data_IF_685908766173
#
_entry.id   IF_685908766173
#
_cell.length_a   1.000
_cell.length_b   1.000
_cell.length_c   1.000
_cell.angle_alpha   90.00
_cell.angle_beta   90.00
_cell.angle_gamma   90.00
#
_symmetry.space_group_name_H-M   'P 1'
#
loop_
_entity.id
_entity.type
_entity.pdbx_description
1 polymer ?
#
# COMPACT_ATOMS: atom_id res chain seq x y z
N UNK A 1 16.41 13.10 -16.32
CA UNK A 1 16.26 14.22 -17.19
C UNK A 1 17.65 15.49 -17.61
N UNK A 2 18.27 15.52 -16.96
CA UNK A 2 19.71 16.54 -17.08
C UNK A 2 20.63 15.64 -17.95
N UNK A 3 20.72 14.43 -18.81
CA UNK A 3 21.46 13.74 -19.04
C UNK A 3 20.49 13.79 -20.55
N UNK A 4 18.97 13.95 -20.92
CA UNK A 4 18.07 13.81 -21.92
C UNK A 4 18.27 15.40 -22.59
N UNK A 5 18.33 15.96 -21.64
CA UNK A 5 18.36 17.47 -21.58
C UNK A 5 19.31 18.05 -22.62
N UNK A 6 21.09 17.80 -21.75
CA UNK A 6 21.86 17.39 -22.49
C UNK A 6 22.04 16.84 -23.72
N UNK A 7 21.52 15.23 -23.96
CA UNK A 7 21.78 15.33 -25.64
C UNK A 7 20.55 15.72 -26.29
N UNK A 8 19.48 16.43 -26.24
CA UNK A 8 18.68 17.33 -27.11
C UNK A 8 19.93 18.34 -27.67
N UNK A 9 20.36 19.17 -26.29
CA UNK A 9 21.20 19.98 -26.31
C UNK A 9 22.65 19.92 -27.51
N UNK A 10 22.86 18.70 -27.65
CA UNK A 10 24.28 18.25 -28.44
C UNK A 10 23.34 17.96 -29.92
N UNK A 11 22.21 17.56 -29.59
CA UNK A 11 21.72 16.97 -30.99
C UNK A 11 21.43 18.21 -31.93
N UNK A 12 20.64 18.82 -30.75
CA UNK A 12 20.57 21.05 -31.59
C UNK A 12 21.70 21.26 -32.24
N UNK A 13 22.81 21.40 -31.14
CA UNK A 13 24.13 21.68 -31.54
C UNK A 13 24.54 21.62 -33.36
N UNK A 14 24.32 20.02 -33.28
CA UNK A 14 24.79 18.96 -34.77
C UNK A 14 24.50 19.54 -35.71
N UNK A 15 22.68 19.33 -35.60
CA UNK A 15 22.12 19.79 -36.29
C UNK A 15 22.09 21.37 -36.73
N UNK A 16 22.38 22.54 -35.93
CA UNK A 16 22.60 23.89 -36.23
C UNK A 16 24.10 24.16 -36.69
N UNK A 17 25.00 23.08 -36.54
CA UNK A 17 26.34 23.33 -37.44
C UNK A 17 26.33 22.60 -38.39
N UNK A 18 25.33 22.00 -38.88
CA UNK A 18 25.47 20.86 -40.06
C UNK A 18 24.78 21.10 -41.11
N UNK A 19 23.09 22.09 -40.94
CA UNK A 19 22.30 22.70 -41.69
C UNK A 19 22.00 24.15 -41.57
N UNK A 20 23.12 24.66 -41.03
CA UNK A 20 22.59 26.42 -40.87
C UNK A 20 21.41 26.75 -40.82
N UNK A 21 20.48 25.76 -39.88
CA UNK A 21 18.83 26.11 -39.48
C UNK A 21 19.33 27.14 -38.46
N UNK A 22 18.39 28.30 -38.91
CA UNK A 22 18.21 29.49 -37.87
C UNK A 22 17.47 29.10 -36.87
N UNK A 23 17.79 30.49 -35.68
CA UNK A 23 17.41 29.99 -34.36
C UNK A 23 16.22 29.79 -34.08
N UNK A 24 14.94 29.99 -34.90
CA UNK A 24 13.88 29.25 -34.96
C UNK A 24 13.44 27.48 -34.91
N UNK A 25 15.03 27.21 -35.01
CA UNK A 25 15.01 25.52 -34.88
C UNK A 25 15.06 24.69 -33.98
N UNK A 26 15.34 26.09 -32.56
CA UNK A 26 15.37 25.90 -31.37
C UNK A 26 14.17 25.65 -30.54
N UNK A 27 13.09 25.96 -31.00
CA UNK A 27 11.81 26.13 -30.34
C UNK A 27 11.19 24.60 -30.52
N UNK A 28 10.92 23.79 -31.06
CA UNK A 28 10.30 22.85 -30.94
C UNK A 28 11.34 21.80 -29.99
N UNK A 29 12.72 21.66 -29.63
CA UNK A 29 13.32 21.18 -28.85
C UNK A 29 12.83 21.67 -27.52
N UNK A 30 12.88 23.25 -27.16
CA UNK A 30 12.48 24.43 -26.08
C UNK A 30 11.07 23.64 -25.49
N UNK A 31 10.09 23.56 -26.61
CA UNK A 31 8.77 22.53 -26.66
C UNK A 31 8.65 21.60 -25.86
N UNK A 32 9.64 20.79 -26.74
CA UNK A 32 9.16 19.00 -25.99
C UNK A 32 10.17 19.33 -24.59
N UNK A 33 11.27 20.28 -24.42
CA UNK A 33 11.96 19.77 -23.11
C UNK A 33 10.98 20.38 -21.76
N UNK A 34 10.48 21.29 -22.03
CA UNK A 34 9.28 22.25 -21.67
C UNK A 34 7.85 20.87 -21.15
N UNK A 35 7.50 20.22 -22.10
CA UNK A 35 6.35 19.44 -22.20
C UNK A 35 6.80 18.42 -21.13
N UNK A 36 8.20 17.46 -21.30
CA UNK A 36 8.72 16.85 -20.84
C UNK A 36 8.98 17.16 -18.81
N UNK A 37 9.26 18.19 -18.67
CA UNK A 37 9.44 18.73 -17.60
C UNK A 37 8.05 18.73 -16.84
N UNK A 38 6.81 19.41 -17.56
CA UNK A 38 5.99 19.65 -16.85
C UNK A 38 5.16 17.66 -16.78
N UNK A 39 5.67 17.20 -17.27
CA UNK A 39 4.89 16.01 -17.65
C UNK A 39 5.91 15.10 -16.65
N UNK A 40 7.19 14.85 -15.98
CA UNK A 40 7.87 14.65 -14.76
C UNK A 40 7.25 15.12 -13.50
N UNK A 41 7.12 16.09 -13.93
CA UNK A 41 6.58 17.04 -12.01
C UNK A 41 5.27 16.68 -12.03
N UNK A 42 4.28 16.83 -12.82
CA UNK A 42 2.97 15.94 -12.82
C UNK A 42 3.10 14.76 -12.39
N UNK A 43 3.54 13.92 -12.83
CA UNK A 43 3.57 12.38 -12.47
C UNK A 43 4.32 12.50 -10.97
N UNK A 44 5.22 12.92 -10.52
CA UNK A 44 6.16 13.04 -9.42
C UNK A 44 4.77 13.59 -8.33
N UNK A 45 4.02 14.62 -8.67
CA UNK A 45 2.65 15.31 -7.91
C UNK A 45 2.13 14.17 -7.63
N UNK A 46 1.47 13.80 -8.84
CA UNK A 46 0.76 12.59 -8.78
C UNK A 46 0.84 11.23 -7.99
N UNK A 47 2.27 10.66 -7.60
CA UNK A 47 2.69 9.53 -7.08
C UNK A 47 2.91 10.20 -5.57
N UNK A 48 3.43 11.71 -5.47
CA UNK A 48 2.85 12.08 -3.52
C UNK A 48 1.93 12.47 -2.98
N UNK A 49 0.91 12.27 -4.15
CA UNK A 49 -0.45 12.41 -3.91
C UNK A 49 -1.43 10.79 -3.73
N UNK A 50 -0.54 9.86 -4.54
CA UNK A 50 -0.83 8.18 -3.70
C UNK A 50 -0.27 8.39 -2.51
N UNK A 51 1.19 8.51 -2.45
CA UNK A 51 1.79 8.33 -0.55
C UNK A 51 0.97 8.75 0.45
N UNK A 52 0.64 10.37 0.09
CA UNK A 52 -0.34 11.29 1.11
C UNK A 52 -1.48 10.25 1.06
N UNK A 53 -2.00 10.28 0.33
CA UNK A 53 -3.38 9.74 0.36
C UNK A 53 -3.36 8.23 1.39
N UNK A 54 -2.36 7.37 1.38
CA UNK A 54 -1.72 6.07 2.35
C UNK A 54 -1.45 6.25 3.75
N UNK A 55 -0.30 7.22 3.72
CA UNK A 55 0.58 7.36 4.83
C UNK A 55 -0.05 8.24 5.97
N UNK A 56 -0.45 9.68 5.08
CA UNK A 56 -0.86 10.69 6.31
C UNK A 56 -2.21 10.08 6.88
N UNK A 57 -2.51 10.75 8.20
CA UNK A 57 -3.51 10.63 9.38
C UNK A 57 -4.94 11.16 8.01
N UNK A 58 -6.23 10.60 8.49
CA UNK A 58 -7.14 10.86 7.62
C UNK A 58 -7.42 12.57 7.96
N UNK A 59 -7.30 12.98 9.41
CA UNK A 59 -7.17 14.22 9.91
C UNK A 59 -6.47 15.55 9.01
N UNK A 60 -5.19 14.91 8.39
CA UNK A 60 -3.97 15.80 8.08
C UNK A 60 -4.69 16.42 6.96
N UNK A 61 -4.94 17.49 6.44
CA UNK A 61 -5.33 18.11 5.18
C UNK A 61 -4.31 18.08 3.90
N UNK A 62 -3.21 17.57 3.92
CA UNK A 62 -1.87 17.07 3.20
C UNK A 62 -3.04 15.88 2.30
N UNK A 63 -3.40 14.98 3.29
CA UNK A 63 -3.79 13.33 2.85
C UNK A 63 -4.54 13.74 1.46
N UNK A 64 -5.96 14.44 1.67
CA UNK A 64 -6.86 14.72 0.37
C UNK A 64 -6.02 14.89 -0.81
N UNK A 65 -6.32 14.18 -1.85
CA UNK A 65 -5.88 15.05 -3.13
C UNK A 65 -6.37 16.29 -4.06
N UNK A 66 -5.24 17.34 -4.15
CA UNK A 66 -5.61 18.25 -4.38
C UNK A 66 -6.45 18.40 -5.90
N UNK A 67 -7.10 19.16 -6.20
CA UNK A 67 -7.83 19.04 -7.34
C UNK A 67 -6.72 18.98 -8.39
N UNK A 68 -7.53 18.32 -9.63
CA UNK A 68 -6.51 18.43 -10.50
C UNK A 68 -6.00 20.02 -11.26
N UNK A 69 -4.77 20.09 -11.92
CA UNK A 69 -4.68 21.43 -13.15
C UNK A 69 -5.42 20.12 -14.71
N UNK A 70 -5.82 21.39 -15.43
CA UNK A 70 -6.71 21.24 -16.31
C UNK A 70 -6.36 19.60 -16.84
N UNK A 71 -7.24 18.58 -17.07
CA UNK A 71 -6.70 16.52 -17.44
C UNK A 71 -6.42 17.15 -18.56
N UNK A 72 -6.59 18.54 -19.71
CA UNK A 72 -5.80 18.32 -21.11
C UNK A 72 -4.35 18.24 -21.21
N UNK A 73 -3.56 18.60 -20.49
CA UNK A 73 -2.52 18.67 -20.11
C UNK A 73 -1.04 18.00 -19.29
N UNK A 74 -2.22 16.74 -18.51
CA UNK A 74 -1.81 16.00 -17.84
C UNK A 74 -1.23 14.29 -18.84
N UNK A 75 -0.18 13.99 -18.24
CA UNK A 75 0.64 12.76 -19.02
C UNK A 75 -0.23 11.50 -18.11
N UNK A 76 -0.83 10.54 -19.12
CA UNK A 76 -1.54 9.38 -19.23
C UNK A 76 -1.70 8.94 -17.30
N UNK A 77 0.00 8.60 -17.44
CA UNK A 77 0.30 7.94 -15.83
C UNK A 77 -0.37 9.29 -14.42
N UNK A 78 0.14 10.50 -14.87
CA UNK A 78 -0.48 11.27 -13.77
C UNK A 78 -2.01 11.13 -13.57
N UNK A 79 -2.83 11.08 -14.53
CA UNK A 79 -3.95 11.09 -14.18
C UNK A 79 -4.50 9.54 -13.54
N UNK A 80 -3.95 8.05 -13.99
CA UNK A 80 -4.69 7.52 -13.01
C UNK A 80 -3.80 7.49 -11.63
N UNK A 81 -2.26 7.30 -11.61
CA UNK A 81 -2.31 7.85 -10.16
C UNK A 81 -2.99 9.18 -9.63
N UNK A 82 -3.49 9.81 -9.55
CA UNK A 82 -4.75 11.18 -9.01
C UNK A 82 -5.92 9.57 -8.93
N UNK A 83 -6.31 9.26 -9.80
CA UNK A 83 -7.68 8.06 -9.89
C UNK A 83 -7.10 7.20 -8.87
N UNK A 84 -6.09 6.60 -8.79
CA UNK A 84 -5.54 5.99 -7.30
C UNK A 84 -5.48 6.58 -5.89
N UNK A 85 -4.95 7.04 -6.13
CA UNK A 85 -5.03 8.66 -4.88
C UNK A 85 -6.17 8.62 -4.23
N UNK A 86 -7.55 9.27 -4.64
CA UNK A 86 -9.00 9.48 -4.80
C UNK A 86 -9.59 8.24 -4.24
N UNK A 87 -9.26 6.75 -5.22
CA UNK A 87 -9.74 5.83 -4.55
C UNK A 87 -9.36 5.19 -3.30
N UNK A 88 -8.35 5.69 -2.76
CA UNK A 88 -7.72 5.25 -1.61
C UNK A 88 -8.07 6.30 -0.76
N UNK A 89 -8.00 7.57 -0.52
CA UNK A 89 -9.14 8.24 -0.01
C UNK A 89 -10.23 7.63 0.30
N UNK A 90 -10.93 7.87 -0.74
CA UNK A 90 -12.69 7.03 -0.61
C UNK A 90 -12.25 6.01 0.11
N UNK A 91 -11.60 4.91 -0.02
CA UNK A 91 -11.57 3.49 0.85
C UNK A 91 -11.35 3.53 1.98
N UNK A 92 -10.55 4.79 2.81
CA UNK A 92 -9.89 4.89 3.82
C UNK A 92 -11.01 5.62 4.86
N UNK A 93 -11.94 6.08 3.63
CA UNK A 93 -12.95 7.21 4.53
C UNK A 93 -14.28 6.35 4.79
N UNK A 94 -14.14 5.24 3.84
CA UNK A 94 -15.54 4.24 3.95
C UNK A 94 -16.35 4.57 2.89
N UNK A 95 -16.29 5.16 1.47
CA UNK A 95 -17.01 5.58 0.70
C UNK A 95 -16.74 4.94 -0.16
N UNK A 96 -17.05 3.09 -0.17
CA UNK A 96 -16.61 2.26 -0.87
C UNK A 96 -17.41 2.09 -2.09
N UNK A 97 -18.93 2.84 -2.19
CA UNK A 97 -19.13 2.97 -3.50
C UNK A 97 -18.40 3.87 -4.10
N UNK A 98 -17.96 4.89 -4.00
CA UNK A 98 -17.42 5.85 -4.37
C UNK A 98 -16.21 5.26 -5.28
N UNK A 99 -15.47 4.53 -4.57
CA UNK A 99 -14.23 3.60 -4.74
C UNK A 99 -14.27 2.95 -6.01
N UNK A 100 -15.54 1.71 -5.98
CA UNK A 100 -15.24 1.33 -6.83
C UNK A 100 -15.71 1.51 -7.89
N UNK A 101 -16.56 3.00 -8.19
CA UNK A 101 -16.74 3.72 -9.67
C UNK A 101 -15.25 3.91 -9.84
N UNK A 102 -14.47 4.20 -9.28
CA UNK A 102 -12.99 4.53 -9.70
C UNK A 102 -12.18 2.93 -10.26
N UNK A 103 -12.42 2.06 -10.05
CA UNK A 103 -11.39 0.95 -9.75
C UNK A 103 -11.47 0.59 -11.77
N UNK A 104 -13.00 0.20 -12.14
CA UNK A 104 -13.31 -0.46 -13.91
C UNK A 104 -12.15 0.51 -14.37
N UNK A 105 -11.98 1.62 -14.53
CA UNK A 105 -11.21 2.06 -15.33
C UNK A 105 -9.79 2.35 -15.78
N UNK A 106 -9.31 1.48 -14.70
CA UNK A 106 -7.93 1.79 -14.15
C UNK A 106 -6.29 0.90 -15.11
N UNK A 107 -5.81 1.74 -15.75
CA UNK A 107 -4.72 1.22 -17.12
C UNK A 107 -3.55 0.57 -15.89
N UNK A 108 -3.42 -0.37 -15.71
CA UNK A 108 -2.56 -1.02 -14.88
C UNK A 108 -0.98 -0.96 -15.37
N UNK A 109 -1.02 -1.10 -16.50
CA UNK A 109 -0.30 -0.89 -17.46
C UNK A 109 1.04 0.80 -17.33
N UNK A 110 0.56 1.46 -16.37
CA UNK A 110 0.80 3.06 -16.24
C UNK A 110 1.40 2.69 -14.79
N UNK A 111 0.98 2.11 -13.91
CA UNK A 111 1.43 1.44 -12.25
C UNK A 111 2.67 1.06 -12.45
N UNK A 112 3.46 1.71 -11.50
CA UNK A 112 4.74 0.68 -10.43
C UNK A 112 3.96 -0.65 -9.33
N UNK A 113 5.05 -1.78 -9.15
CA UNK A 113 4.76 -2.69 -8.61
C UNK A 113 4.08 -2.10 -7.08
N UNK A 114 4.50 -1.46 -6.73
CA UNK A 114 3.71 -0.76 -5.14
C UNK A 114 2.60 -0.24 -5.58
N UNK A 115 2.50 0.78 -6.89
CA UNK A 115 1.20 1.02 -6.82
C UNK A 115 0.09 0.39 -7.46
N UNK A 116 0.48 -0.66 -7.94
CA UNK A 116 -0.54 -1.56 -8.42
C UNK A 116 -0.83 -2.36 -7.55
N UNK A 117 -0.16 -2.77 -6.18
CA UNK A 117 -0.37 -3.38 -5.04
C UNK A 117 -0.95 -2.60 -4.42
N UNK A 118 -1.14 -1.23 -4.38
CA UNK A 118 -2.10 -0.74 -3.64
C UNK A 118 -3.69 -0.55 -4.05
N UNK A 119 -3.38 -0.42 -5.56
CA UNK A 119 -4.77 -0.88 -6.27
C UNK A 119 -5.27 -2.30 -5.62
N UNK A 120 -4.83 -3.05 -5.82
CA UNK A 120 -5.01 -4.31 -5.15
C UNK A 120 -5.85 -4.69 -3.71
N UNK A 121 -4.83 -3.85 -2.94
CA UNK A 121 -5.16 -4.02 -1.49
C UNK A 121 -6.44 -2.83 -1.58
N UNK A 122 -6.85 -1.82 -2.54
CA UNK A 122 -8.06 -0.93 -2.22
C UNK A 122 -9.10 -1.94 -2.71
N UNK A 123 -9.07 -2.94 -3.59
CA UNK A 123 -9.79 -3.81 -4.56
C UNK A 123 -10.22 -4.72 -3.35
N UNK A 124 -9.10 -5.44 -2.32
CA UNK A 124 -9.84 -6.23 -1.04
C UNK A 124 -10.46 -5.91 -0.31
N UNK A 125 -10.14 -4.29 0.34
CA UNK A 125 -10.94 -3.53 1.09
C UNK A 125 -12.29 -3.36 0.72
N UNK A 126 -12.45 -3.32 -0.97
CA UNK A 126 -13.86 -2.92 -1.49
C UNK A 126 -14.91 -4.35 -1.34
N UNK A 127 -14.08 -5.56 -1.88
CA UNK A 127 -14.53 -6.81 -1.49
C UNK A 127 -14.99 -6.83 -0.04
N UNK A 128 -14.04 -6.75 0.36
CA UNK A 128 -14.59 -6.63 1.92
C UNK A 128 -16.22 -5.91 2.61
N UNK A 129 -16.12 -4.88 2.20
CA UNK A 129 -17.16 -3.97 2.05
C UNK A 129 -18.18 -4.69 1.69
N UNK A 130 -18.18 -5.45 0.55
CA UNK A 130 -19.32 -6.06 0.03
C UNK A 130 -19.71 -7.08 0.39
N UNK A 131 -19.23 -7.75 1.51
CA UNK A 131 -19.42 -8.70 2.35
C UNK A 131 -18.27 -10.21 1.97
N UNK A 132 -17.57 -9.55 0.71
CA UNK A 132 -17.02 -10.91 0.21
C UNK A 132 -15.35 -11.31 0.78
N UNK A 133 -15.62 -11.73 2.06
CA UNK A 133 -14.28 -11.85 2.89
C UNK A 133 -13.81 -12.67 2.62
N UNK A 134 -13.72 -14.04 1.86
CA UNK A 134 -12.79 -15.25 1.26
C UNK A 134 -12.16 -14.20 0.02
N UNK A 135 -13.13 -13.84 -0.75
CA UNK A 135 -12.05 -12.94 -2.18
C UNK A 135 -11.33 -12.19 -1.68
N UNK A 136 -11.73 -10.98 -0.50
CA UNK A 136 -11.02 -10.16 0.02
C UNK A 136 -9.78 -10.64 1.01
N UNK A 137 -9.38 -11.85 1.64
CA UNK A 137 -8.64 -12.46 1.79
C UNK A 137 -7.46 -13.20 1.05
N UNK A 138 -8.31 -13.05 -0.23
CA UNK A 138 -7.22 -13.99 -1.27
C UNK A 138 -6.67 -13.05 -1.78
N UNK A 139 -7.58 -11.84 -2.53
CA UNK A 139 -6.50 -10.57 -2.67
C UNK A 139 -5.53 -10.11 -1.56
N UNK A 140 -5.84 -9.89 -0.34
CA UNK A 140 -4.74 -9.31 0.49
C UNK A 140 -3.87 -9.93 0.60
N UNK A 141 -3.83 -11.60 0.97
CA UNK A 141 -2.88 -12.09 1.32
C UNK A 141 -1.60 -11.96 0.02
N UNK A 142 -1.71 -11.42 -0.97
CA UNK A 142 -1.24 -11.24 -2.72
C UNK A 142 -0.24 -9.93 -2.32
N UNK A 143 -1.05 -8.92 -1.40
CA UNK A 143 -0.88 -7.31 -1.14
C UNK A 143 0.27 -7.46 -0.37
N UNK A 144 -0.11 -7.97 0.99
CA UNK A 144 0.68 -7.32 2.40
C UNK A 144 2.03 -7.69 2.42
N UNK A 145 2.76 -6.94 2.70
CA UNK A 145 2.63 -5.51 3.33
C UNK A 145 2.12 -4.70 2.41
N UNK A 146 1.52 -3.33 2.48
CA UNK A 146 1.23 -2.20 1.39
C UNK A 146 1.96 -0.89 1.90
N UNK A 147 2.36 -1.07 2.97
CA UNK A 147 2.91 0.21 3.73
C UNK A 147 2.45 1.13 4.08
N UNK A 148 0.85 0.62 4.09
CA UNK A 148 -0.16 1.92 4.79
C UNK A 148 -0.77 0.97 6.07
N UNK A 149 -0.63 1.51 7.48
CA UNK A 149 -0.57 0.95 8.13
C UNK A 149 -2.24 0.37 8.50
N UNK A 150 -2.84 1.83 8.17
CA UNK A 150 -4.19 1.11 8.28
C UNK A 150 -4.87 -0.17 7.60
N UNK A 151 -4.75 0.10 6.19
CA UNK A 151 -4.73 -0.79 5.03
C UNK A 151 -4.80 -2.23 5.52
N UNK A 152 -3.35 -2.34 5.72
CA UNK A 152 -2.56 -3.67 6.15
C UNK A 152 -2.79 -4.65 7.66
N UNK A 153 -3.39 -3.49 8.49
CA UNK A 153 -4.05 -4.28 9.42
C UNK A 153 -5.57 -4.31 9.42
N UNK A 154 -6.49 -4.04 8.99
CA UNK A 154 -7.58 -4.18 8.26
C UNK A 154 -7.97 -5.66 7.31
N UNK A 155 -6.62 -5.77 6.28
CA UNK A 155 -6.69 -6.54 5.57
C UNK A 155 -5.93 -7.74 5.97
N UNK A 156 -5.09 -7.50 7.25
CA UNK A 156 -4.41 -8.70 7.28
C UNK A 156 -5.43 -9.45 8.65
N UNK A 157 -6.28 -8.83 9.39
CA UNK A 157 -6.87 -9.59 10.29
C UNK A 157 -7.95 -10.52 9.42
N UNK A 158 -8.30 -9.86 7.90
CA UNK A 158 -9.27 -10.41 7.20
C UNK A 158 -8.82 -11.82 6.84
N UNK A 159 -7.26 -12.04 6.33
CA UNK A 159 -6.14 -13.05 6.17
C UNK A 159 -6.20 -13.44 6.92
N UNK A 160 -6.09 -13.29 8.32
CA UNK A 160 -5.46 -14.38 9.78
C UNK A 160 -7.00 -14.95 9.99
N UNK A 161 -8.23 -13.88 10.13
CA UNK A 161 -9.14 -14.83 10.34
C UNK A 161 -9.65 -16.08 9.91
N UNK A 162 -9.62 -16.05 8.26
CA UNK A 162 -10.09 -17.00 7.00
C UNK A 162 -9.66 -18.25 7.08
N UNK A 163 -7.89 -17.68 7.61
CA UNK A 163 -6.84 -19.11 7.79
C UNK A 163 -7.10 -19.37 9.11
N UNK A 164 -7.83 -19.19 10.21
CA UNK A 164 -7.32 -19.45 11.69
C UNK A 164 -7.89 -20.74 11.91
N UNK A 165 -8.38 -21.44 10.84
CA UNK A 165 -9.41 -22.21 11.41
C UNK A 165 -8.74 -23.19 10.11
N UNK A 166 -8.38 -22.98 9.88
CA UNK A 166 -6.98 -24.01 8.63
C UNK A 166 -5.57 -24.33 8.95
N UNK A 167 -4.83 -25.16 9.62
CA UNK A 167 -3.38 -25.16 9.56
C UNK A 167 -2.38 -24.82 8.82
N UNK A 168 -2.69 -25.12 7.98
CA UNK A 168 -2.59 -25.27 6.46
C UNK A 168 -2.39 -24.12 6.35
N UNK A 169 -3.53 -22.99 6.05
CA UNK A 169 -3.48 -22.11 5.22
C UNK A 169 -3.10 -20.81 6.23
N UNK A 170 -2.97 -21.33 7.76
CA UNK A 170 -2.01 -20.40 8.85
C UNK A 170 -0.64 -20.52 8.37
N UNK A 171 -0.07 -21.84 8.54
CA UNK A 171 1.50 -21.94 8.12
C UNK A 171 1.89 -20.73 6.85
N UNK A 172 0.43 -20.96 5.65
CA UNK A 172 0.97 -20.62 4.77
C UNK A 172 1.58 -18.87 5.09
N UNK A 173 -0.14 -18.54 5.59
CA UNK A 173 0.23 -16.80 6.18
C UNK A 173 1.31 -16.43 7.08
N UNK A 174 1.71 -17.13 8.08
CA UNK A 174 3.33 -17.66 8.59
C UNK A 174 4.29 -17.18 7.65
N UNK A 175 4.75 -17.94 6.80
CA UNK A 175 5.24 -18.08 5.93
C UNK A 175 5.88 -16.63 4.76
N UNK A 176 4.70 -16.29 4.55
CA UNK A 176 4.68 -15.30 3.98
C UNK A 176 4.80 -13.90 4.84
N UNK A 177 4.09 -13.85 6.09
CA UNK A 177 4.81 -12.44 6.96
C UNK A 177 6.06 -12.61 6.86
N UNK A 178 7.13 -14.04 7.13
CA UNK A 178 8.05 -14.32 7.29
C UNK A 178 9.04 -13.77 6.25
N UNK A 179 8.97 -14.34 4.99
CA UNK A 179 9.20 -13.78 4.08
C UNK A 179 9.19 -11.91 4.05
N UNK A 180 8.50 -11.29 4.42
CA UNK A 180 8.38 -9.84 4.67
C UNK A 180 8.97 -9.21 5.96
N UNK A 181 9.97 -10.12 6.81
CA UNK A 181 10.27 -9.96 7.91
C UNK A 181 9.39 -9.14 9.11
N UNK A 182 8.19 -9.76 8.80
CA UNK A 182 6.90 -9.14 9.96
C UNK A 182 7.18 -10.38 11.39
N UNK A 183 6.95 -9.76 12.37
CA UNK A 183 6.20 -10.27 13.62
C UNK A 183 8.10 -10.18 13.97
N UNK A 184 8.79 -9.66 14.31
CA UNK A 184 10.08 -9.40 14.57
C UNK A 184 9.44 -8.14 16.20
N UNK A 185 8.90 -7.38 15.57
CA UNK A 185 8.56 -6.25 16.60
C UNK A 185 7.29 -5.58 16.37
N UNK A 186 6.76 -6.05 17.60
CA UNK A 186 5.17 -5.65 17.92
C UNK A 186 5.23 -4.23 18.51
N UNK A 187 5.94 -3.28 17.83
CA UNK A 187 5.13 -1.82 17.92
C UNK A 187 4.31 -1.42 16.35
N UNK A 188 3.86 -2.24 15.82
CA UNK A 188 2.72 -2.59 14.83
C UNK A 188 1.76 -3.65 14.89
N UNK A 189 0.71 -2.99 15.11
CA UNK A 189 -0.55 -3.98 14.18
C UNK A 189 -0.13 -5.41 13.74
N UNK A 190 0.29 -4.80 12.48
CA UNK A 190 0.61 -5.96 11.60
C UNK A 190 1.71 -6.61 11.76
N UNK A 191 2.30 -6.39 12.60
CA UNK A 191 3.77 -7.20 13.23
C UNK A 191 2.89 -8.26 14.80
N UNK A 192 2.34 -7.45 15.20
CA UNK A 192 1.66 -8.15 16.33
C UNK A 192 0.67 -9.14 15.79
N UNK A 193 -0.16 -9.01 14.82
CA UNK A 193 -1.03 -10.15 13.72
C UNK A 193 0.01 -11.53 13.48
N UNK A 194 1.46 -10.85 12.83
CA UNK A 194 1.95 -11.98 12.34
C UNK A 194 2.31 -12.27 13.53
N UNK A 195 2.84 -11.93 14.89
CA UNK A 195 3.70 -13.13 15.81
C UNK A 195 2.58 -13.86 16.59
N UNK A 196 0.89 -13.50 16.31
CA UNK A 196 -0.37 -14.13 17.16
C UNK A 196 -0.23 -15.35 16.39
N UNK A 197 -0.07 -15.09 15.05
CA UNK A 197 -0.35 -15.98 13.65
C UNK A 197 1.36 -17.30 14.23
N UNK A 198 2.58 -16.95 14.31
CA UNK A 198 3.53 -17.70 14.61
C UNK A 198 3.50 -18.33 16.09
N UNK A 199 2.84 -17.29 17.21
CA UNK A 199 2.71 -18.16 18.04
C UNK A 199 1.48 -19.15 17.72
N UNK A 200 0.76 -19.50 17.22
CA UNK A 200 -0.51 -20.35 17.56
C UNK A 200 0.24 -21.56 16.50
N UNK A 201 0.87 -21.22 15.10
CA UNK A 201 1.65 -22.05 14.46
C UNK A 201 2.54 -22.89 15.33
N UNK A 202 3.50 -22.51 16.28
CA UNK A 202 4.65 -22.78 16.56
C UNK A 202 3.89 -23.06 18.50
N UNK A 203 3.59 -23.57 19.25
CA UNK A 203 3.06 -24.00 20.37
C UNK A 203 4.89 -23.38 21.45
N UNK A 204 5.90 -24.20 20.88
CA UNK A 204 6.70 -23.97 21.88
C UNK A 204 7.29 -22.47 22.15
N UNK A 205 7.04 -21.50 21.06
CA UNK A 205 7.28 -20.29 21.13
C UNK A 205 6.68 -19.50 21.98
N UNK A 206 5.07 -20.07 22.50
CA UNK A 206 4.73 -19.22 23.55
C UNK A 206 4.80 -19.03 25.09
N UNK A 207 5.68 -20.36 24.86
CA UNK A 207 6.52 -20.81 26.24
C UNK A 207 7.49 -19.38 26.97
N UNK A 208 8.04 -18.72 25.61
CA UNK A 208 8.92 -17.53 26.17
C UNK A 208 8.53 -16.61 25.88
N UNK A 209 7.24 -16.38 25.02
CA UNK A 209 6.97 -14.92 25.52
C UNK A 209 6.36 -14.45 26.99
N UNK A 210 7.44 -12.74 26.52
CA UNK A 210 7.28 -11.61 27.72
C UNK A 210 5.63 -11.72 28.01
N UNK A 211 5.75 -11.18 29.13
CA UNK A 211 4.36 -11.29 29.93
C UNK A 211 3.41 -9.85 29.26
N UNK A 212 4.10 -8.66 28.61
CA UNK A 212 3.73 -7.43 27.93
C UNK A 212 2.97 -8.03 26.78
N UNK A 213 4.10 -8.72 25.98
CA UNK A 213 3.54 -9.11 24.94
C UNK A 213 2.57 -10.15 24.64
N UNK A 214 2.06 -11.58 25.80
CA UNK A 214 1.34 -12.35 25.84
C UNK A 214 0.28 -11.43 25.65
N UNK A 215 -0.22 -10.38 26.48
CA UNK A 215 -1.48 -9.60 26.70
C UNK A 215 -1.45 -8.69 25.51
N UNK A 216 -0.61 -8.49 25.07
CA UNK A 216 -0.79 -7.47 23.50
C UNK A 216 -1.20 -8.39 22.12
N UNK A 217 -1.07 -9.35 22.35
CA UNK A 217 -1.53 -10.45 21.42
C UNK A 217 -2.50 -11.16 21.81
N UNK A 218 -3.12 -11.15 23.14
CA UNK A 218 -4.30 -11.38 23.87
C UNK A 218 -4.99 -10.47 23.25
N UNK A 219 -4.74 -9.09 23.38
CA UNK A 219 -5.84 -8.28 22.72
C UNK A 219 -6.26 -8.21 21.06
N UNK A 220 -5.41 -8.70 20.29
CA UNK A 220 -5.23 -8.86 19.34
C UNK A 220 -6.04 -10.01 18.53
N UNK A 221 -6.03 -11.15 19.61
CA UNK A 221 -6.95 -12.44 19.29
C UNK A 221 -8.04 -12.23 19.43
N UNK A 222 -8.44 -11.48 20.55
CA UNK A 222 -9.79 -10.70 21.02
C UNK A 222 -10.48 -10.11 19.89
N UNK A 223 -9.29 -9.61 19.20
CA UNK A 223 -10.06 -8.72 18.20
C UNK A 223 -10.16 -8.81 16.89
N UNK A 224 -9.65 -10.37 16.43
CA UNK A 224 -10.27 -11.36 15.67
C UNK A 224 -11.52 -12.25 16.01
N UNK A 225 -12.07 -12.31 17.00
CA UNK A 225 -12.83 -13.07 18.05
C UNK A 225 -12.86 -14.65 18.69
N UNK A 226 -11.30 -14.56 18.75
CA UNK A 226 -10.63 -15.66 19.55
C UNK A 226 -10.36 -15.53 21.01
N UNK A 227 -11.71 -15.20 21.82
CA UNK A 227 -11.29 -15.12 23.63
C UNK A 227 -10.77 -16.23 24.02
N UNK A 228 -10.91 -17.67 23.19
CA UNK A 228 -10.49 -19.05 23.85
C UNK A 228 -8.78 -18.79 24.13
N UNK A 229 -8.34 -18.34 22.58
CA UNK A 229 -7.07 -18.52 22.56
C UNK A 229 -6.34 -16.85 23.21
N UNK A 230 -7.14 -15.79 23.27
CA UNK A 230 -6.73 -14.59 23.82
C UNK A 230 -6.62 -15.20 25.91
N UNK A 231 -7.64 -16.10 26.17
CA UNK A 231 -7.62 -16.38 27.85
C UNK A 231 -6.33 -17.46 28.01
N UNK A 232 -6.12 -18.41 27.10
CA UNK A 232 -4.78 -18.88 27.08
C UNK A 232 -3.85 -18.06 27.56
N UNK A 233 -3.43 -17.23 26.50
CA UNK A 233 -2.06 -16.52 26.42
C UNK A 233 -2.26 -15.26 27.88
N UNK A 234 -3.46 -14.59 28.48
CA UNK A 234 -3.49 -13.64 29.22
C UNK A 234 -2.75 -14.78 30.80
N UNK A 235 -3.70 -16.23 30.97
CA UNK A 235 -3.55 -17.36 31.80
C UNK A 235 -2.19 -17.12 32.08
N UNK A 236 -1.34 -17.64 31.18
CA UNK A 236 0.11 -17.69 31.04
C UNK A 236 0.95 -16.72 31.54
N UNK A 237 0.69 -15.20 31.21
CA UNK A 237 0.71 -13.85 31.48
C UNK A 237 1.23 -13.82 33.16
N UNK A 238 0.02 -14.37 33.64
CA UNK A 238 0.05 -14.10 34.77
C UNK A 238 0.42 -14.95 35.86
N UNK A 239 1.01 -16.47 35.10
CA UNK A 239 1.72 -17.24 35.79
C UNK A 239 3.16 -17.07 35.77
N UNK A 240 3.68 -16.15 34.87
CA UNK A 240 5.02 -15.87 34.62
C UNK A 240 5.52 -14.43 35.24
N UNK A 241 4.49 -13.63 36.14
CA UNK A 241 4.47 -13.27 37.25
C UNK A 241 5.17 -13.73 38.17
N UNK A 242 4.34 -14.57 38.64
CA UNK A 242 4.55 -15.19 40.21
C UNK A 242 5.75 -15.99 40.35
N UNK A 243 6.34 -16.21 39.25
CA UNK A 243 7.86 -17.19 39.45
C UNK A 243 8.93 -16.30 39.31
#
# INVERSE_FOLDING_TARGET
>A
MVLFALFLGVLTQILRTRYSLGPGAFLPCVGFATIAFVAARNTKEARSAVWRAVCLGLSDPRQRPTRLSDPWFMPPSALVLFKLAEMLDAVRRGEMARAAGKVTNMNRALLRPDEERLLDAARAMIALDLGERRLAAQLAARVLPTGSGDLDVRLGRVVVAEAWRSPAQLEEVDHAFREHGLGLDLGTPLNRLAALVRVRVAPDERRTLPADDARALGDEARALGEDEFAAELEARSRTAMYR
#
